data_IF_910085360155
#
_entry.id   IF_910085360155
#
_cell.length_a   1.000
_cell.length_b   1.000
_cell.length_c   1.000
_cell.angle_alpha   90.00
_cell.angle_beta   90.00
_cell.angle_gamma   90.00
#
_symmetry.space_group_name_H-M   'P 1'
#
loop_
_entity.id
_entity.type
_entity.pdbx_description
1 polymer ?
#
# COMPACT_ATOMS: atom_id res chain seq x y z
N UNK A 1 -16.33 101.20 -36.32
CA UNK A 1 -17.85 101.11 -37.28
C UNK A 1 -18.79 100.14 -36.16
N UNK A 2 -19.37 100.70 -35.28
CA UNK A 2 -20.53 100.40 -34.99
C UNK A 2 -21.34 99.64 -34.91
N UNK A 3 -21.81 99.48 -33.52
CA UNK A 3 -22.87 99.95 -32.54
C UNK A 3 -23.53 98.23 -32.19
N UNK A 4 -23.75 97.75 -31.31
CA UNK A 4 -24.94 98.20 -30.49
C UNK A 4 -25.83 96.81 -30.34
N UNK A 5 -25.69 96.95 -29.04
CA UNK A 5 -26.95 96.55 -28.26
C UNK A 5 -27.88 95.45 -28.36
N UNK A 6 -28.40 94.55 -27.54
CA UNK A 6 -29.30 95.01 -26.37
C UNK A 6 -29.78 94.12 -25.28
N UNK A 7 -29.71 93.56 -24.52
CA UNK A 7 -30.56 93.25 -22.83
C UNK A 7 -32.02 91.91 -23.76
N UNK A 8 -32.46 90.79 -23.02
CA UNK A 8 -32.50 90.75 -21.29
C UNK A 8 -33.23 89.57 -20.90
N UNK A 9 -33.16 89.71 -19.77
CA UNK A 9 -33.80 88.63 -18.55
C UNK A 9 -34.32 87.24 -18.65
N UNK A 10 -34.05 86.70 -17.71
CA UNK A 10 -35.00 86.28 -16.67
C UNK A 10 -35.68 85.07 -16.90
N UNK A 11 -34.67 83.25 -16.67
CA UNK A 11 -35.98 83.33 -15.74
C UNK A 11 -35.27 81.63 -15.18
N UNK A 12 -35.33 81.53 -13.60
CA UNK A 12 -34.52 80.55 -13.20
C UNK A 12 -35.31 79.40 -13.18
N UNK A 13 -34.79 78.13 -13.23
CA UNK A 13 -35.19 76.48 -13.53
C UNK A 13 -34.03 75.85 -12.40
N UNK A 14 -34.66 75.93 -11.33
CA UNK A 14 -33.29 75.07 -10.03
C UNK A 14 -33.68 73.38 -10.26
N UNK A 15 -33.00 73.39 -10.64
CA UNK A 15 -33.18 71.89 -11.43
C UNK A 15 -32.32 70.73 -10.63
N UNK A 16 -32.37 70.28 -9.25
CA UNK A 16 -31.96 69.59 -8.13
C UNK A 16 -31.78 68.34 -8.65
N UNK A 17 -30.41 68.12 -9.67
CA UNK A 17 -29.52 67.03 -9.74
C UNK A 17 -29.28 65.82 -7.96
N UNK A 18 -30.57 65.18 -8.14
CA UNK A 18 -30.21 63.65 -7.42
C UNK A 18 -28.74 63.41 -7.10
N UNK A 19 -28.00 63.18 -7.14
CA UNK A 19 -26.72 62.49 -6.83
C UNK A 19 -27.40 60.95 -6.30
N UNK A 20 -27.69 59.97 -7.58
CA UNK A 20 -28.11 58.69 -7.34
C UNK A 20 -26.47 57.85 -6.76
N UNK A 21 -25.95 57.69 -5.81
CA UNK A 21 -24.93 57.20 -5.31
C UNK A 21 -25.04 55.72 -5.89
N UNK A 22 -24.80 55.41 -6.79
CA UNK A 22 -24.56 54.02 -6.88
C UNK A 22 -23.71 52.91 -6.58
N UNK A 23 -24.04 52.66 -4.98
CA UNK A 23 -23.32 51.48 -4.68
C UNK A 23 -22.81 50.49 -5.64
N UNK A 24 -21.64 49.45 -6.18
CA UNK A 24 -21.53 48.55 -6.38
C UNK A 24 -21.50 47.69 -5.41
N UNK A 25 -22.68 46.75 -5.80
CA UNK A 25 -22.54 45.42 -5.07
C UNK A 25 -21.23 44.77 -5.06
N UNK A 26 -20.75 44.40 -4.10
CA UNK A 26 -19.62 43.33 -4.02
C UNK A 26 -20.15 42.33 -3.90
N UNK A 27 -20.55 41.25 -4.61
CA UNK A 27 -20.72 39.92 -4.59
C UNK A 27 -19.13 38.88 -4.41
N UNK A 28 -19.20 39.05 -2.87
CA UNK A 28 -18.54 37.87 -2.62
C UNK A 28 -18.81 36.24 -2.43
N UNK A 29 -18.11 35.62 -3.49
CA UNK A 29 -18.68 34.41 -4.43
C UNK A 29 -17.80 33.73 -3.02
N UNK A 30 -18.24 33.06 -2.08
CA UNK A 30 -17.73 32.57 -1.00
C UNK A 30 -17.46 31.31 -1.97
N UNK A 31 -16.49 30.77 -2.83
CA UNK A 31 -16.20 29.59 -3.05
C UNK A 31 -15.66 28.76 -1.65
N UNK A 32 -16.18 27.92 -1.14
CA UNK A 32 -16.08 26.85 -0.14
C UNK A 32 -15.50 25.63 -1.19
N UNK A 33 -13.96 26.07 -0.75
CA UNK A 33 -13.20 24.91 -1.05
C UNK A 33 -13.29 23.43 -0.18
N UNK A 34 -14.54 22.60 -0.90
CA UNK A 34 -14.53 21.34 -0.65
C UNK A 34 -13.44 20.98 -0.42
N UNK A 35 -11.85 20.52 0.70
CA UNK A 35 -11.03 19.92 0.81
C UNK A 35 -11.79 18.23 0.44
N UNK A 36 -12.20 18.01 -0.36
CA UNK A 36 -11.78 16.40 -0.33
C UNK A 36 -10.59 16.05 -0.34
N UNK A 37 -10.84 15.21 1.22
CA UNK A 37 -9.50 14.74 2.12
C UNK A 37 -9.51 13.78 1.46
N UNK A 38 -8.52 13.21 0.51
CA UNK A 38 -8.09 11.92 -0.44
C UNK A 38 -7.68 11.47 1.23
N UNK A 39 -8.77 9.97 1.08
CA UNK A 39 -7.99 8.95 1.80
C UNK A 39 -6.41 8.78 1.68
N UNK A 40 -5.51 9.33 2.48
CA UNK A 40 -3.89 8.40 2.17
C UNK A 40 -4.37 6.90 1.60
N UNK A 41 -4.08 6.80 0.32
CA UNK A 41 -3.66 5.23 -0.21
C UNK A 41 -2.42 4.38 -0.06
N UNK A 42 -2.25 3.33 0.35
CA UNK A 42 -0.64 2.84 -0.19
C UNK A 42 -0.43 3.24 -1.29
N UNK A 43 0.97 3.80 -1.00
CA UNK A 43 1.62 4.46 -2.35
C UNK A 43 3.02 3.24 -2.67
N UNK A 44 3.04 2.35 -3.62
CA UNK A 44 4.10 1.73 -4.15
C UNK A 44 5.42 2.84 -3.91
N UNK A 45 5.17 3.75 -4.17
CA UNK A 45 6.35 4.58 -4.64
C UNK A 45 6.82 5.51 -3.37
N UNK A 46 6.50 5.55 -2.27
CA UNK A 46 6.85 5.89 -1.25
C UNK A 46 8.44 5.83 -1.05
N UNK A 47 8.65 6.49 -0.49
CA UNK A 47 10.54 6.25 -0.14
C UNK A 47 11.31 5.77 -1.47
N UNK A 48 10.30 5.68 -2.70
CA UNK A 48 11.54 5.42 -4.08
C UNK A 48 11.98 6.34 -4.80
N UNK A 49 13.01 6.44 -5.29
CA UNK A 49 13.58 7.43 -6.46
C UNK A 49 12.98 7.49 -7.74
N UNK A 50 13.48 8.12 -8.63
CA UNK A 50 12.85 7.87 -10.27
C UNK A 50 12.93 6.76 -10.47
N UNK A 51 11.61 5.92 -11.41
CA UNK A 51 12.39 4.63 -12.54
C UNK A 51 13.35 5.13 -13.18
N UNK A 52 14.33 4.49 -13.64
CA UNK A 52 14.96 4.62 -14.63
C UNK A 52 15.05 2.99 -15.48
N UNK A 53 14.63 3.52 -17.18
CA UNK A 53 14.07 2.59 -17.88
C UNK A 53 15.57 1.67 -18.68
N UNK A 54 16.78 2.03 -18.04
CA UNK A 54 17.87 1.48 -18.63
C UNK A 54 17.68 0.07 -17.91
N UNK A 55 18.20 -1.07 -19.22
CA UNK A 55 18.54 -2.29 -19.15
C UNK A 55 19.20 -2.55 -17.60
N UNK A 56 19.45 -3.88 -17.15
CA UNK A 56 20.61 -4.26 -16.67
C UNK A 56 22.42 -4.62 -17.09
N UNK A 57 23.08 -3.92 -16.73
CA UNK A 57 24.25 -3.72 -17.29
C UNK A 57 24.94 -5.12 -17.74
N UNK A 58 25.08 -6.17 -15.99
CA UNK A 58 26.09 -6.92 -16.06
C UNK A 58 25.05 -8.48 -16.53
N UNK A 59 24.05 -8.69 -16.72
CA UNK A 59 22.84 -9.28 -17.02
C UNK A 59 21.93 -9.48 -18.09
N UNK A 60 21.09 -10.02 -18.45
CA UNK A 60 19.83 -10.18 -19.24
C UNK A 60 19.24 -10.04 -18.29
N UNK A 61 17.55 -9.77 -18.12
CA UNK A 61 16.63 -9.51 -17.78
C UNK A 61 16.49 -10.77 -17.08
N UNK A 62 16.26 -11.99 -18.08
CA UNK A 62 15.92 -13.22 -17.99
C UNK A 62 16.69 -14.07 -16.94
N UNK A 63 18.46 -13.61 -16.96
CA UNK A 63 19.77 -14.36 -16.57
C UNK A 63 18.45 -13.27 -15.07
N UNK A 64 18.54 -12.29 -14.58
CA UNK A 64 17.91 -11.82 -12.98
C UNK A 64 16.52 -12.31 -12.63
N UNK A 65 15.80 -12.47 -13.19
CA UNK A 65 14.72 -13.64 -12.83
C UNK A 65 15.31 -14.41 -12.28
N UNK A 66 15.89 -15.48 -13.50
CA UNK A 66 16.13 -16.33 -12.59
C UNK A 66 16.74 -16.83 -11.30
N UNK A 67 17.74 -15.61 -10.92
CA UNK A 67 18.83 -15.58 -10.14
C UNK A 67 18.28 -15.33 -8.84
N UNK A 68 17.17 -14.24 -8.88
CA UNK A 68 16.40 -14.11 -7.91
C UNK A 68 15.24 -14.70 -7.66
N UNK A 69 14.65 -15.69 -8.74
CA UNK A 69 13.58 -16.67 -8.08
C UNK A 69 14.54 -17.71 -7.26
N UNK A 70 15.30 -17.92 -7.71
CA UNK A 70 16.43 -18.74 -6.73
C UNK A 70 16.60 -18.84 -5.52
N UNK A 71 17.32 -17.06 -5.48
CA UNK A 71 17.19 -16.61 -4.21
C UNK A 71 15.87 -16.67 -3.54
N UNK A 72 15.02 -16.19 -4.00
CA UNK A 72 13.83 -16.17 -3.26
C UNK A 72 13.13 -17.98 -2.62
N UNK A 73 14.00 -19.10 -3.37
CA UNK A 73 13.55 -20.35 -2.82
C UNK A 73 14.82 -20.82 -1.74
N UNK A 74 15.76 -19.95 -1.80
CA UNK A 74 16.67 -20.67 -0.48
C UNK A 74 16.04 -19.24 0.93
N UNK A 75 16.12 -17.93 0.50
CA UNK A 75 15.26 -17.24 1.50
C UNK A 75 13.41 -18.24 2.04
N UNK A 76 13.10 -18.23 1.51
CA UNK A 76 11.63 -19.53 1.87
C UNK A 76 12.37 -20.87 2.65
N UNK A 77 13.15 -21.40 2.14
CA UNK A 77 13.83 -22.65 2.94
C UNK A 77 14.44 -22.00 4.21
N UNK A 78 15.60 -20.94 4.48
CA UNK A 78 15.99 -20.46 5.23
C UNK A 78 15.21 -19.88 6.73
N UNK A 79 14.17 -19.00 6.08
CA UNK A 79 12.94 -18.69 6.84
C UNK A 79 12.28 -19.76 7.95
N UNK A 80 12.77 -21.52 7.57
CA UNK A 80 12.00 -22.33 8.52
C UNK A 80 13.09 -22.28 9.30
N UNK A 81 13.94 -22.38 9.49
CA UNK A 81 15.12 -22.11 10.53
C UNK A 81 15.37 -21.23 11.76
N UNK A 82 14.30 -20.31 11.27
CA UNK A 82 14.16 -19.38 12.12
C UNK A 82 12.98 -18.76 13.09
N UNK A 83 13.18 -18.41 14.61
CA UNK A 83 11.70 -17.84 15.06
C UNK A 83 12.08 -16.55 15.08
N UNK A 84 10.99 -15.73 15.27
CA UNK A 84 10.80 -14.41 14.71
C UNK A 84 9.16 -14.40 15.62
N UNK A 85 9.45 -13.09 16.27
CA UNK A 85 8.25 -12.14 16.56
C UNK A 85 7.19 -11.85 15.97
N UNK A 86 6.02 -11.63 15.54
CA UNK A 86 4.65 -11.32 14.33
C UNK A 86 4.15 -10.57 15.74
N UNK A 87 4.37 -9.01 15.20
CA UNK A 87 2.71 -8.14 15.80
C UNK A 87 2.55 -7.54 14.31
N UNK A 88 0.70 -7.95 14.52
CA UNK A 88 -0.24 -7.27 14.01
C UNK A 88 -1.26 -6.26 14.38
N UNK A 89 -1.27 -4.63 13.96
CA UNK A 89 -2.16 -4.20 14.48
C UNK A 89 -3.04 -3.59 13.31
N UNK A 90 -4.33 -4.01 13.44
CA UNK A 90 -5.16 -3.43 12.52
C UNK A 90 -6.61 -2.31 13.12
N UNK A 91 -6.61 -1.16 12.51
CA UNK A 91 -7.08 -0.14 12.52
C UNK A 91 -8.63 0.07 11.76
N UNK A 92 -9.77 0.15 12.22
CA UNK A 92 -10.56 1.09 11.64
C UNK A 92 -10.76 2.41 11.71
N UNK A 93 -11.13 3.07 10.64
CA UNK A 93 -11.02 4.86 11.11
C UNK A 93 -11.86 5.37 10.20
N UNK A 94 -12.71 6.08 11.28
CA UNK A 94 -14.03 7.51 10.59
C UNK A 94 -13.08 8.48 10.61
N UNK A 95 -13.09 9.02 9.11
CA UNK A 95 -11.86 9.90 9.19
C UNK A 95 -10.79 10.30 9.27
N UNK A 96 -9.98 10.98 10.33
CA UNK A 96 -8.84 10.58 10.71
C UNK A 96 -8.94 10.09 11.76
N UNK A 97 -9.72 9.66 12.72
CA UNK A 97 -9.85 8.83 14.02
C UNK A 97 -9.83 7.50 14.06
N UNK A 98 -9.22 6.92 14.78
CA UNK A 98 -9.32 5.28 14.83
C UNK A 98 -10.61 5.25 15.52
N UNK A 99 -11.80 4.23 15.31
CA UNK A 99 -12.85 3.88 15.90
C UNK A 99 -12.86 2.50 16.34
N UNK A 100 -12.10 1.98 15.65
CA UNK A 100 -12.00 0.05 16.43
C UNK A 100 -10.67 -0.54 15.70
N UNK A 101 -10.40 -1.48 16.67
CA UNK A 101 -8.91 -1.60 16.66
C UNK A 101 -8.86 -3.50 16.58
N UNK A 102 -7.60 -4.21 15.83
CA UNK A 102 -7.54 -5.37 16.45
C UNK A 102 -6.04 -5.43 16.43
N UNK A 103 -5.55 -6.51 18.07
CA UNK A 103 -3.75 -5.99 17.90
C UNK A 103 -3.35 -7.34 18.42
N UNK A 104 -2.41 -8.27 17.73
CA UNK A 104 -2.04 -9.64 18.48
C UNK A 104 -0.76 -9.43 17.78
N UNK A 105 0.02 -10.51 18.87
CA UNK A 105 1.30 -10.62 18.88
C UNK A 105 1.60 -12.06 19.13
N UNK A 106 2.51 -12.81 18.08
CA UNK A 106 2.45 -14.12 18.11
C UNK A 106 3.85 -14.10 17.76
N UNK A 107 4.32 -15.40 18.25
CA UNK A 107 6.27 -15.93 18.51
C UNK A 107 5.69 -16.87 17.59
N UNK A 108 6.77 -16.68 16.17
CA UNK A 108 6.56 -17.87 15.37
C UNK A 108 7.22 -18.65 14.80
N UNK A 109 7.61 -20.00 14.80
CA UNK A 109 8.63 -20.93 14.68
C UNK A 109 8.41 -21.86 13.87
N UNK A 110 9.30 -23.27 13.43
CA UNK A 110 8.80 -24.19 12.70
C UNK A 110 9.46 -25.09 13.25
N UNK A 111 8.95 -26.34 13.39
CA UNK A 111 8.83 -27.37 13.84
C UNK A 111 10.13 -28.41 12.52
N UNK A 112 10.55 -29.51 12.88
CA UNK A 112 11.64 -30.34 12.13
C UNK A 112 11.22 -30.48 10.61
N UNK A 113 9.64 -30.41 10.21
CA UNK A 113 9.26 -30.94 9.14
C UNK A 113 9.04 -28.94 8.05
N UNK A 114 9.40 -28.05 9.00
CA UNK A 114 9.00 -26.59 8.17
C UNK A 114 7.64 -26.41 8.28
N UNK A 115 6.79 -27.02 9.11
CA UNK A 115 5.39 -26.77 9.57
C UNK A 115 5.88 -25.19 10.86
N UNK A 116 4.68 -24.33 10.30
CA UNK A 116 4.54 -23.16 10.78
C UNK A 116 4.02 -23.50 12.11
N UNK A 117 4.55 -22.82 13.16
CA UNK A 117 3.97 -22.98 14.61
C UNK A 117 3.84 -21.41 15.54
N UNK A 118 3.07 -21.66 16.06
CA UNK A 118 2.29 -20.26 16.40
C UNK A 118 2.32 -19.80 18.03
N UNK A 119 2.17 -19.31 18.67
CA UNK A 119 2.11 -19.16 19.92
C UNK A 119 2.40 -17.75 20.24
N UNK A 120 1.07 -17.27 20.67
CA UNK A 120 -0.09 -15.86 20.29
C UNK A 120 0.51 -15.82 21.99
N UNK A 121 1.28 -14.73 21.74
CA UNK A 121 1.72 -14.32 23.60
C UNK A 121 1.02 -12.65 24.36
N UNK A 122 0.27 -12.15 22.96
CA UNK A 122 -0.80 -11.35 23.59
C UNK A 122 -1.51 -10.98 22.31
N UNK A 123 -2.91 -11.36 22.60
CA UNK A 123 -4.33 -10.84 21.87
C UNK A 123 -5.54 -9.77 22.54
N UNK A 124 -5.72 -9.05 21.64
CA UNK A 124 -7.14 -8.13 22.22
C UNK A 124 -8.29 -8.75 21.48
N UNK A 125 -9.37 -8.31 22.13
CA UNK A 125 -10.53 -8.56 21.67
C UNK A 125 -10.55 -7.47 21.13
N UNK A 126 -11.05 -8.12 19.42
CA UNK A 126 -11.38 -7.31 18.51
C UNK A 126 -12.40 -6.22 18.66
N UNK A 127 -12.48 -4.80 18.25
CA UNK A 127 -13.23 -3.67 18.28
C UNK A 127 -13.44 -3.01 16.65
N UNK A 128 -13.07 -3.74 15.56
CA UNK A 128 -12.84 -3.31 14.39
C UNK A 128 -14.51 -2.85 14.20
N UNK A 129 -14.43 -1.87 13.52
CA UNK A 129 -15.76 -1.63 12.66
C UNK A 129 -16.00 -1.69 11.42
N UNK A 130 -17.31 -2.38 10.64
CA UNK A 130 -17.56 -2.17 9.11
C UNK A 130 -16.84 -3.82 8.78
N UNK A 131 -15.87 -4.34 9.35
CA UNK A 131 -14.97 -5.79 9.15
C UNK A 131 -15.07 -5.94 10.08
N UNK A 132 -14.45 -7.45 9.77
CA UNK A 132 -14.39 -8.67 10.86
C UNK A 132 -13.28 -9.95 9.84
N UNK A 133 -12.17 -9.47 10.55
CA UNK A 133 -11.04 -10.42 10.00
C UNK A 133 -11.81 -12.22 10.16
N UNK A 134 -11.56 -12.58 8.73
CA UNK A 134 -12.11 -13.95 8.22
C UNK A 134 -10.49 -15.08 8.61
N UNK A 135 -10.47 -16.20 8.54
CA UNK A 135 -9.65 -16.84 8.42
C UNK A 135 -8.52 -16.52 7.00
N UNK A 136 -9.10 -16.66 6.06
CA UNK A 136 -8.58 -15.95 4.87
C UNK A 136 -7.69 -14.33 5.27
N UNK A 137 -8.15 -13.71 5.69
CA UNK A 137 -7.56 -12.32 6.32
C UNK A 137 -6.46 -12.59 6.71
N UNK A 138 -6.18 -13.81 8.03
CA UNK A 138 -5.01 -14.27 8.69
C UNK A 138 -3.96 -15.29 7.70
N UNK A 139 -4.78 -15.81 6.97
CA UNK A 139 -3.86 -16.32 6.28
C UNK A 139 -3.06 -15.57 4.74
N UNK A 140 -3.40 -14.41 4.61
CA UNK A 140 -3.12 -13.15 4.01
C UNK A 140 -1.80 -13.12 4.42
N UNK A 141 -2.29 -12.51 5.81
CA UNK A 141 -1.07 -11.53 6.76
C UNK A 141 0.14 -12.77 6.82
N UNK A 142 -0.49 -13.87 7.03
CA UNK A 142 0.73 -15.15 6.93
C UNK A 142 1.64 -15.17 5.76
N UNK A 143 1.18 -15.85 4.92
CA UNK A 143 1.46 -15.97 4.08
C UNK A 143 1.68 -15.12 2.41
N UNK A 144 0.82 -14.42 2.16
CA UNK A 144 0.55 -13.33 1.17
C UNK A 144 1.08 -12.22 1.18
N UNK A 145 1.06 -11.52 2.25
CA UNK A 145 1.75 -9.90 2.76
C UNK A 145 3.04 -10.34 3.00
N UNK A 146 3.45 -11.28 3.22
CA UNK A 146 5.48 -11.71 3.08
C UNK A 146 5.95 -12.18 2.24
N UNK A 147 5.17 -12.08 0.83
CA UNK A 147 4.97 -13.11 -0.26
C UNK A 147 6.65 -13.23 -0.88
N UNK A 148 7.00 -14.47 -1.48
CA UNK A 148 7.89 -14.62 -1.60
C UNK A 148 7.95 -15.11 -3.27
N UNK A 149 8.74 -15.21 -4.29
CA UNK A 149 8.30 -15.72 -5.40
C UNK A 149 8.97 -16.35 -5.70
N UNK A 150 9.47 -18.00 -5.49
CA UNK A 150 10.07 -18.58 -5.75
C UNK A 150 10.19 -19.23 -7.14
N UNK A 151 11.18 -20.34 -7.22
CA UNK A 151 11.39 -20.71 -9.01
C UNK A 151 10.26 -21.47 -9.16
N UNK A 152 9.98 -22.41 -8.25
CA UNK A 152 8.90 -23.20 -8.87
C UNK A 152 7.34 -22.71 -8.55
N UNK A 153 7.45 -21.16 -8.20
CA UNK A 153 5.87 -20.42 -8.57
C UNK A 153 5.91 -19.49 -9.89
N UNK A 154 6.96 -19.16 -10.11
CA UNK A 154 7.48 -18.40 -11.30
C UNK A 154 6.70 -19.22 -13.12
N UNK A 155 6.21 -19.99 -12.97
CA UNK A 155 5.61 -20.88 -14.17
C UNK A 155 4.19 -20.14 -13.88
N UNK A 156 3.84 -19.96 -12.96
CA UNK A 156 2.32 -19.33 -12.67
C UNK A 156 2.38 -17.83 -12.96
N UNK A 157 3.52 -17.05 -12.66
CA UNK A 157 3.18 -15.83 -13.03
C UNK A 157 4.25 -15.38 -14.96
N UNK A 158 3.60 -14.04 -14.70
CA UNK A 158 4.08 -13.29 -16.00
C UNK A 158 5.05 -12.00 -15.07
N UNK A 159 5.99 -11.88 -15.30
CA UNK A 159 7.26 -11.02 -15.08
C UNK A 159 7.51 -9.99 -16.09
N UNK A 160 7.49 -8.72 -15.79
CA UNK A 160 7.89 -7.58 -16.87
C UNK A 160 8.94 -6.67 -16.20
N UNK A 161 9.97 -6.95 -16.83
CA UNK A 161 10.92 -5.71 -15.94
C UNK A 161 10.64 -4.02 -16.15
N UNK A 162 10.56 -3.44 -15.58
CA UNK A 162 10.24 -2.33 -15.13
C UNK A 162 11.19 -1.17 -15.30
N UNK A 163 11.97 -1.02 -15.13
CA UNK A 163 13.23 -0.36 -14.83
C UNK A 163 14.39 -0.69 -13.50
N UNK A 164 14.77 -0.25 -13.65
CA UNK A 164 16.00 0.53 -12.14
C UNK A 164 15.65 1.64 -11.16
N UNK A 165 15.51 1.56 -9.98
CA UNK A 165 15.00 2.40 -8.67
C UNK A 165 15.67 2.24 -7.90
N UNK A 166 16.36 3.28 -7.19
CA UNK A 166 16.64 3.30 -6.00
C UNK A 166 15.79 3.41 -4.79
N UNK A 167 15.85 2.67 -4.03
CA UNK A 167 14.82 2.38 -2.51
C UNK A 167 15.76 2.45 -1.48
N UNK A 168 15.78 3.18 -0.73
CA UNK A 168 16.16 3.73 0.76
C UNK A 168 18.03 4.06 -0.02
N UNK A 169 18.68 2.92 0.65
CA UNK A 169 20.50 2.82 0.30
C UNK A 169 20.52 2.07 -0.46
N UNK A 170 19.86 1.04 -1.24
CA UNK A 170 19.70 0.34 -2.17
C UNK A 170 18.90 0.95 -3.77
N UNK A 171 20.08 0.17 -4.59
CA UNK A 171 19.84 0.07 -6.18
C UNK A 171 19.04 -1.16 -6.65
N UNK A 172 17.78 -0.99 -6.91
CA UNK A 172 17.29 -1.98 -7.34
C UNK A 172 17.09 -2.14 -8.90
N UNK A 173 16.45 -3.66 -9.79
CA UNK A 173 15.76 -4.34 -10.25
C UNK A 173 14.11 -4.05 -10.27
N UNK A 174 13.58 -3.25 -11.01
CA UNK A 174 12.24 -3.25 -10.57
C UNK A 174 11.51 -4.45 -11.96
N UNK A 175 10.35 -5.07 -10.77
CA UNK A 175 9.26 -6.11 -12.11
C UNK A 175 8.17 -6.02 -11.50
N UNK A 176 7.02 -5.91 -12.25
CA UNK A 176 5.65 -5.68 -12.59
C UNK A 176 5.20 -7.54 -12.41
N UNK A 177 4.67 -8.13 -11.51
CA UNK A 177 4.47 -9.79 -11.07
C UNK A 177 3.12 -9.71 -11.23
N UNK A 178 2.37 -10.35 -12.24
CA UNK A 178 1.09 -10.64 -12.25
C UNK A 178 0.65 -12.43 -12.56
N UNK A 179 -0.49 -12.91 -11.84
CA UNK A 179 -0.83 -14.40 -12.36
C UNK A 179 -1.30 -14.70 -14.15
N UNK A 180 -0.39 -15.52 -14.60
CA UNK A 180 -0.88 -16.14 -15.76
C UNK A 180 -2.54 -16.15 -16.04
N UNK A 181 -2.59 -16.65 -15.01
CA UNK A 181 -4.10 -17.16 -14.99
C UNK A 181 -4.48 -17.24 -13.21
N UNK A 182 -5.59 -16.91 -13.41
CA UNK A 182 -6.44 -17.12 -11.63
C UNK A 182 -7.54 -18.23 -11.68
N UNK A 183 -7.20 -19.45 -11.03
CA UNK A 183 -7.40 -20.74 -10.90
C UNK A 183 -8.57 -20.35 -9.73
N UNK A 184 -9.11 -21.53 -9.51
CA UNK A 184 -10.43 -21.29 -8.39
C UNK A 184 -9.97 -22.05 -7.27
N UNK A 185 -10.33 -21.31 -6.36
CA UNK A 185 -9.58 -21.56 -4.53
C UNK A 185 -8.12 -21.04 -4.69
N UNK A 186 -7.59 -20.81 -5.62
CA UNK A 186 -5.89 -20.57 -5.67
C UNK A 186 -6.06 -18.62 -5.23
N UNK A 187 -4.58 -18.71 -4.25
CA UNK A 187 -4.25 -17.01 -4.24
C UNK A 187 -2.76 -16.63 -4.65
N UNK A 188 -3.26 -15.55 -5.59
CA UNK A 188 -2.05 -15.22 -6.17
C UNK A 188 -1.66 -13.20 -6.22
N UNK A 189 -0.23 -13.27 -5.86
CA UNK A 189 -0.20 -11.88 -5.63
C UNK A 189 0.24 -11.00 -7.18
N UNK A 190 -0.21 -10.01 -6.99
CA UNK A 190 -0.48 -9.26 -8.28
C UNK A 190 0.32 -7.79 -8.01
N UNK A 191 1.75 -7.56 -8.61
CA UNK A 191 1.97 -5.90 -7.62
C UNK A 191 3.51 -5.78 -8.52
N UNK A 192 4.22 -5.27 -7.56
CA UNK A 192 5.92 -4.87 -8.09
C UNK A 192 6.46 -5.42 -6.92
N UNK A 193 7.80 -6.13 -7.40
CA UNK A 193 8.96 -6.57 -6.86
C UNK A 193 9.90 -6.06 -6.87
N UNK A 194 10.97 -5.33 -6.31
CA UNK A 194 11.97 -4.67 -6.42
C UNK A 194 13.17 -5.24 -5.85
N UNK A 195 14.25 -5.74 -6.69
CA UNK A 195 15.16 -6.69 -6.49
C UNK A 195 16.67 -5.71 -6.30
N UNK A 196 17.31 -6.44 -5.37
CA UNK A 196 18.77 -5.74 -5.40
C UNK A 196 19.55 -5.91 -6.41
N UNK A 197 20.44 -5.10 -6.63
CA UNK A 197 20.99 -5.14 -7.97
C UNK A 197 22.37 -5.88 -7.54
N UNK A 198 22.35 -5.82 -6.09
CA UNK A 198 23.88 -6.54 -6.07
C UNK A 198 24.02 -8.15 -5.40
N UNK A 199 23.39 -8.37 -4.40
CA UNK A 199 22.52 -10.04 -3.80
C UNK A 199 21.70 -10.68 -4.66
N UNK A 200 20.75 -10.03 -5.57
CA UNK A 200 20.16 -10.09 -6.33
C UNK A 200 18.14 -11.43 -5.35
N UNK A 201 18.22 -10.42 -4.48
CA UNK A 201 17.53 -10.86 -3.16
C UNK A 201 16.45 -9.75 -3.49
N UNK A 202 14.87 -10.14 -3.45
CA UNK A 202 14.10 -9.32 -3.13
C UNK A 202 14.07 -8.34 -1.89
N UNK A 203 13.91 -7.01 -1.95
CA UNK A 203 13.98 -5.83 -0.52
C UNK A 203 12.92 -5.71 -0.40
N UNK A 204 12.08 -5.14 -1.36
CA UNK A 204 10.53 -4.72 -0.98
C UNK A 204 9.46 -5.37 -2.41
N UNK A 205 8.18 -5.40 -1.64
CA UNK A 205 7.05 -5.55 -2.50
C UNK A 205 5.63 -4.76 -2.56
N UNK A 206 5.22 -4.77 -3.55
CA UNK A 206 3.62 -3.73 -3.29
C UNK A 206 2.77 -4.07 -4.57
N UNK A 207 1.49 -4.29 -3.68
CA UNK A 207 0.80 -4.99 -4.58
C UNK A 207 -0.32 -5.96 -3.42
N UNK A 208 -1.28 -6.70 -4.25
CA UNK A 208 -2.46 -7.33 -3.70
C UNK A 208 -2.68 -8.71 -3.64
N UNK A 209 -3.19 -9.47 -3.36
CA UNK A 209 -3.83 -10.64 -3.13
C UNK A 209 -4.72 -10.81 -3.97
N UNK A 210 -4.68 -11.84 -4.90
CA UNK A 210 -5.66 -12.18 -6.11
C UNK A 210 -6.52 -13.50 -5.43
N UNK A 211 -7.51 -13.65 -5.69
CA UNK A 211 -8.83 -12.46 -6.32
C UNK A 211 -9.32 -11.26 -4.90
N UNK A 212 -9.64 -10.43 -6.00
CA UNK A 212 -9.99 -9.66 -5.06
C UNK A 212 -11.25 -9.58 -4.45
N UNK A 213 -11.88 -10.36 -5.11
CA UNK A 213 -13.29 -10.91 -4.10
C UNK A 213 -12.85 -12.61 -4.19
N UNK A 214 -13.75 -13.12 -2.77
CA UNK A 214 -13.63 -14.12 -2.56
C UNK A 214 -15.59 -14.79 -2.63
N UNK A 215 -15.29 -16.02 -3.20
CA UNK A 215 -17.20 -15.94 -3.13
C UNK A 215 -18.00 -15.82 -2.73
N UNK A 216 -18.43 -14.54 -3.22
CA UNK A 216 -19.80 -13.95 -2.55
C UNK A 216 -20.74 -14.79 -2.45
N UNK A 217 -21.22 -15.81 -1.42
CA UNK A 217 -22.80 -16.01 -1.63
C UNK A 217 -23.60 -14.76 -1.57
N UNK A 218 -24.85 -15.14 -2.37
CA UNK A 218 -25.91 -13.95 -2.54
C UNK A 218 -26.10 -12.97 -1.92
N UNK A 219 -25.61 -12.62 -0.47
CA UNK A 219 -25.99 -12.13 0.77
C UNK A 219 -24.92 -11.51 1.31
N UNK A 220 -23.72 -12.01 0.90
CA UNK A 220 -22.33 -11.38 1.36
C UNK A 220 -21.68 -10.00 0.90
N UNK A 221 -21.15 -9.50 2.04
CA UNK A 221 -20.43 -8.15 1.27
C UNK A 221 -19.51 -8.64 0.87
N UNK A 222 -18.77 -7.78 -0.38
CA UNK A 222 -17.81 -7.83 -0.82
C UNK A 222 -16.59 -7.87 0.09
N UNK A 223 -15.68 -8.94 0.05
CA UNK A 223 -14.47 -8.99 0.42
C UNK A 223 -13.17 -8.31 -0.33
N UNK A 224 -12.43 -7.34 -0.45
CA UNK A 224 -11.86 -6.12 -1.45
C UNK A 224 -10.89 -6.80 -0.48
N UNK A 225 -9.37 -7.23 -1.18
CA UNK A 225 -8.43 -7.20 -1.09
C UNK A 225 -6.99 -6.02 -0.82
N UNK A 226 -7.00 -5.43 0.01
CA UNK A 226 -6.05 -4.08 0.32
C UNK A 226 -5.35 -4.39 -0.47
N UNK A 227 -4.68 -3.07 -1.03
CA UNK A 227 -2.64 -2.93 -1.17
C UNK A 227 -2.10 -2.34 0.04
N UNK A 228 -0.85 -3.62 -0.45
CA UNK A 228 0.22 -3.23 0.71
C UNK A 228 1.60 -3.12 0.21
N UNK A 229 2.19 -3.04 1.06
CA UNK A 229 3.77 -2.67 0.89
C UNK A 229 4.45 -3.48 2.23
N UNK A 230 5.55 -4.14 1.59
CA UNK A 230 6.37 -5.30 2.79
C UNK A 230 7.95 -4.38 2.21
N UNK A 231 8.10 -4.27 3.35
CA UNK A 231 9.93 -4.40 3.14
C UNK A 231 9.93 -4.86 3.93
N UNK A 232 12.09 -5.49 3.63
CA UNK A 232 12.70 -6.52 4.14
C UNK A 232 13.42 -6.17 4.75
N UNK A 233 14.28 -6.49 5.62
CA UNK A 233 15.37 -6.68 6.60
C UNK A 233 16.53 -7.79 6.21
N UNK A 234 18.22 -7.55 6.10
CA UNK A 234 19.23 -8.37 6.24
C UNK A 234 19.10 -9.24 7.33
N UNK A 235 19.27 -10.38 7.47
CA UNK A 235 19.64 -11.15 8.54
C UNK A 235 20.15 -12.38 7.91
N UNK A 236 21.16 -12.47 8.61
CA UNK A 236 22.08 -13.80 7.89
C UNK A 236 22.26 -13.70 7.08
N UNK A 237 22.58 -13.14 6.17
CA UNK A 237 22.52 -13.08 4.40
C UNK A 237 20.91 -13.14 3.29
N UNK A 238 20.21 -13.38 4.03
CA UNK A 238 19.11 -13.27 4.12
C UNK A 238 18.21 -11.90 4.06
N UNK A 239 17.21 -11.65 2.99
CA UNK A 239 16.17 -10.38 3.01
C UNK A 239 14.67 -11.32 3.44
N UNK A 240 14.66 -11.14 4.51
CA UNK A 240 13.39 -11.96 5.60
C UNK A 240 12.08 -10.26 5.57
N UNK A 241 11.01 -10.70 5.52
CA UNK A 241 10.23 -9.69 5.77
C UNK A 241 10.06 -9.07 7.32
N UNK A 242 10.04 -7.94 7.14
CA UNK A 242 10.42 -6.74 8.61
C UNK A 242 9.01 -6.23 8.95
N UNK A 243 8.37 -5.26 7.59
CA UNK A 243 7.64 -4.99 7.94
C UNK A 243 6.35 -4.29 6.69
N UNK A 244 5.22 -4.83 6.86
CA UNK A 244 4.24 -4.75 6.23
C UNK A 244 3.16 -3.38 6.16
N UNK A 245 3.28 -2.17 5.87
CA UNK A 245 1.75 -1.36 5.63
C UNK A 245 0.52 -1.88 4.97
N UNK A 246 -0.46 -1.18 5.32
CA UNK A 246 -1.45 -1.08 4.75
C UNK A 246 -2.33 0.36 5.18
N UNK A 247 -2.76 1.10 3.96
CA UNK A 247 -3.38 2.10 4.29
C UNK A 247 -4.27 2.00 3.10
N UNK A 248 -5.68 1.69 3.26
CA UNK A 248 -6.52 1.83 2.09
C UNK A 248 -8.00 1.71 2.24
N UNK A 249 -8.92 1.75 1.66
CA UNK A 249 -10.16 1.83 1.55
C UNK A 249 -11.10 0.53 0.97
N UNK A 250 -11.56 -0.27 2.01
CA UNK A 250 -12.42 -1.19 1.58
C UNK A 250 -13.86 -0.45 1.15
N UNK A 251 -14.53 -1.21 0.10
CA UNK A 251 -15.48 -1.29 -0.97
C UNK A 251 -16.73 -2.25 -0.34
N UNK A 252 -17.28 -2.21 0.19
CA UNK A 252 -18.31 -3.55 0.68
C UNK A 252 -19.64 -2.42 -0.28
N UNK A 253 -20.68 -3.55 -0.60
CA UNK A 253 -22.13 -3.01 -0.79
C UNK A 253 -22.56 -2.30 -0.30
N UNK A 254 -22.85 -2.04 0.90
CA UNK A 254 -23.40 -1.33 1.82
C UNK A 254 -22.84 0.13 2.02
N UNK A 255 -21.38 -0.23 2.45
CA UNK A 255 -20.36 1.02 3.50
C UNK A 255 -19.03 1.02 2.62
N UNK A 256 -18.02 1.57 2.88
CA UNK A 256 -16.70 1.88 2.79
C UNK A 256 -16.10 1.94 4.05
N UNK A 257 -15.18 1.11 4.37
CA UNK A 257 -14.32 1.44 5.62
C UNK A 257 -13.00 1.51 5.22
N UNK A 258 -12.39 2.56 5.71
CA UNK A 258 -11.11 2.96 5.68
C UNK A 258 -10.67 2.11 6.95
N UNK A 259 -9.26 1.16 6.40
CA UNK A 259 -8.28 0.47 7.03
C UNK A 259 -6.52 0.79 7.05
N UNK A 260 -6.35 0.40 8.34
CA UNK A 260 -5.03 1.03 8.47
C UNK A 260 -4.31 -0.22 9.13
N UNK A 261 -3.32 -1.19 8.43
CA UNK A 261 -3.15 -2.14 8.94
C UNK A 261 -1.45 -2.34 8.99
N UNK A 262 -0.90 -2.93 10.07
CA UNK A 262 0.80 -2.72 10.55
C UNK A 262 1.43 -4.05 10.90
N UNK A 263 2.15 -4.68 10.04
CA UNK A 263 2.66 -5.93 10.55
C UNK A 263 4.31 -5.34 10.68
N UNK A 264 4.81 -6.11 12.08
CA UNK A 264 6.15 -6.35 11.89
C UNK A 264 6.57 -7.43 12.26
N UNK A 265 7.39 -7.80 11.57
CA UNK A 265 8.09 -8.83 12.42
C UNK A 265 9.74 -8.34 12.55
N UNK A 266 9.76 -8.98 14.18
CA UNK A 266 11.29 -8.58 15.01
C UNK A 266 11.45 -9.53 15.34
N UNK A 267 12.71 -9.63 15.82
CA UNK A 267 13.41 -10.70 16.98
C UNK A 267 13.65 -11.65 15.97
N UNK A 268 14.04 -11.94 14.63
CA UNK A 268 14.43 -13.41 14.10
C UNK A 268 15.68 -14.06 15.11
N UNK A 269 15.78 -15.15 15.33
CA UNK A 269 16.48 -15.83 15.85
C UNK A 269 16.89 -17.07 15.06
N UNK A 270 17.91 -17.58 14.80
CA UNK A 270 18.33 -18.87 14.30
C UNK A 270 17.62 -20.02 15.14
N UNK A 271 17.12 -21.00 14.75
CA UNK A 271 17.08 -22.38 15.95
C UNK A 271 17.76 -22.83 16.19
N UNK A 272 18.48 -23.52 17.53
CA UNK A 272 19.26 -24.52 17.15
C UNK A 272 19.24 -25.28 16.36
N UNK A 273 20.34 -26.06 15.70
CA UNK A 273 20.35 -27.07 14.85
C UNK A 273 20.00 -28.23 15.64
N UNK A 274 19.15 -28.79 15.31
CA UNK A 274 18.96 -30.21 16.51
C UNK A 274 20.38 -30.90 15.95
N UNK A 275 21.25 -31.07 16.80
CA UNK A 275 22.54 -31.57 17.19
C UNK A 275 22.41 -32.73 17.12
N UNK A 276 23.02 -33.02 15.70
CA UNK A 276 22.55 -34.95 14.93
C UNK A 276 22.88 -35.75 16.25
N UNK A 277 21.60 -36.32 16.43
CA UNK A 277 21.84 -37.36 17.47
C UNK A 277 23.05 -38.93 16.65
N UNK A 278 23.76 -39.09 17.34
CA UNK A 278 24.45 -39.80 16.86
C UNK A 278 24.04 -41.51 15.96
#
# INVERSE_FOLDING_TARGET
MSTKHLWNTTTGFCLRQRLVLKLPILVISIVAAFSIGAAAQTNCEDGNGLLDFAQPKTMTVPEVIQKFTAAESAVKEARTHYSYTQDVLMQTLSGKSVDGQFHEVTTVSYDGKGKRLENVTFAEQSTLRGVRLSQEDMDDIREFMPFVLTADELPRYELKYAGQQHVDDLDTYVFHVEPKKEEKNQRYFQGRVWVDTHDLQVVKLCGKSLPETLHVKKHETQDLRPTFVTYRQLVDGHWFPAYTRVDDTLHFRAESVHIKEIIKLTNYKRGAAEAGKP
#
